data_IF_162011911741
#
_entry.id   IF_162011911741
#
_cell.length_a   1.000
_cell.length_b   1.000
_cell.length_c   1.000
_cell.angle_alpha   90.00
_cell.angle_beta   90.00
_cell.angle_gamma   90.00
#
_symmetry.space_group_name_H-M   'P 1'
#
loop_
_entity.id
_entity.type
_entity.pdbx_description
1 polymer ?
#
# COMPACT_ATOMS: atom_id res chain seq x y z
N UNK A 1 22.48 -7.57 51.90
CA UNK A 1 22.25 -7.04 50.70
C UNK A 1 20.97 -7.76 50.45
N UNK A 2 19.91 -6.53 49.80
CA UNK A 2 18.81 -6.75 50.06
C UNK A 2 18.58 -6.69 48.55
N UNK A 3 17.81 -7.76 47.63
CA UNK A 3 17.84 -7.91 46.38
C UNK A 3 16.27 -7.39 46.01
N UNK A 4 15.76 -6.10 45.33
CA UNK A 4 14.44 -5.51 45.45
C UNK A 4 14.23 -6.31 43.66
N UNK A 5 12.94 -7.34 43.72
CA UNK A 5 12.29 -7.39 42.41
C UNK A 5 11.22 -6.75 42.69
N UNK A 6 10.98 -5.71 41.43
CA UNK A 6 9.91 -4.91 41.10
C UNK A 6 9.10 -5.96 39.97
N UNK A 7 7.84 -6.36 40.92
CA UNK A 7 7.14 -7.03 40.21
C UNK A 7 6.20 -5.47 38.90
N UNK A 8 6.34 -5.69 37.79
CA UNK A 8 5.37 -4.88 37.03
C UNK A 8 3.98 -5.20 36.93
N UNK A 9 3.18 -4.78 37.68
CA UNK A 9 1.63 -5.24 37.91
C UNK A 9 0.70 -3.90 37.10
N UNK A 10 0.02 -4.93 36.14
CA UNK A 10 -1.14 -4.07 35.35
C UNK A 10 -0.94 -3.15 34.96
N UNK A 11 -0.28 -3.73 33.21
CA UNK A 11 -1.09 -3.00 32.34
C UNK A 11 -2.10 -3.58 30.84
N UNK A 12 -3.08 -2.84 31.54
CA UNK A 12 -4.50 -3.32 30.32
C UNK A 12 -3.76 -3.78 29.13
N UNK A 13 -4.81 -4.83 28.45
CA UNK A 13 -4.19 -5.37 27.58
C UNK A 13 -4.40 -4.05 26.04
N UNK A 14 -5.76 -3.46 26.60
CA UNK A 14 -6.04 -2.48 25.64
C UNK A 14 -4.81 -1.40 25.57
N UNK A 15 -4.30 -1.06 26.27
CA UNK A 15 -2.94 0.29 26.56
C UNK A 15 -1.91 -0.31 25.99
N UNK A 16 -1.48 -1.42 26.16
CA UNK A 16 0.03 -1.95 25.17
C UNK A 16 -0.22 -2.28 23.45
N UNK A 17 -1.76 -2.02 23.20
CA UNK A 17 -2.23 -2.40 21.37
C UNK A 17 -2.28 -0.28 21.61
N UNK A 18 -2.73 0.26 22.46
CA UNK A 18 -2.63 1.63 21.91
C UNK A 18 -1.01 2.51 22.31
N UNK A 19 0.27 1.80 22.75
CA UNK A 19 1.24 2.01 23.18
C UNK A 19 2.02 1.28 21.57
N UNK A 20 1.74 0.47 21.25
CA UNK A 20 2.24 -0.11 20.15
C UNK A 20 2.08 0.67 18.89
N UNK A 21 1.07 1.04 18.75
CA UNK A 21 0.34 2.23 17.79
C UNK A 21 0.60 3.44 17.63
N UNK A 22 0.76 3.79 19.24
CA UNK A 22 0.99 5.10 19.38
C UNK A 22 3.04 5.13 19.13
N UNK A 23 4.20 4.03 19.37
CA UNK A 23 5.32 3.69 18.43
C UNK A 23 5.21 3.70 17.14
N UNK A 24 4.53 3.33 16.76
CA UNK A 24 4.59 2.71 15.19
C UNK A 24 4.39 4.37 14.50
N UNK A 25 3.32 5.39 15.18
CA UNK A 25 3.18 6.67 14.55
C UNK A 25 3.87 7.66 15.41
N UNK A 26 4.68 7.50 15.97
CA UNK A 26 5.92 8.40 16.25
C UNK A 26 7.07 7.93 15.76
N UNK A 27 7.27 6.75 15.15
CA UNK A 27 8.28 6.42 13.91
C UNK A 27 7.72 6.90 12.55
N UNK A 28 6.83 7.48 12.37
CA UNK A 28 6.23 8.25 11.19
C UNK A 28 6.36 9.36 11.14
N UNK A 29 7.78 10.23 11.51
CA UNK A 29 8.52 11.30 10.73
C UNK A 29 8.38 10.75 9.42
N UNK A 30 7.90 11.41 8.92
CA UNK A 30 7.62 11.20 7.40
C UNK A 30 9.54 11.91 7.29
N UNK A 31 10.61 10.72 6.82
CA UNK A 31 11.91 11.12 6.59
C UNK A 31 11.93 12.26 5.92
N UNK A 32 13.01 12.91 6.38
CA UNK A 32 13.37 14.00 5.79
C UNK A 32 13.84 13.71 4.19
N UNK A 33 13.01 14.34 3.45
CA UNK A 33 13.95 12.95 1.95
C UNK A 33 14.04 14.22 1.15
N UNK A 34 15.17 14.83 1.94
CA UNK A 34 16.17 16.17 1.32
C UNK A 34 17.38 15.21 0.85
N UNK A 35 17.21 14.05 0.94
CA UNK A 35 18.75 13.38 0.72
C UNK A 35 18.67 12.40 -0.36
N UNK A 36 17.78 12.57 -0.85
CA UNK A 36 18.02 11.91 -2.62
C UNK A 36 18.01 12.73 -3.31
N UNK A 37 19.05 12.61 -4.09
CA UNK A 37 19.20 13.48 -5.29
C UNK A 37 18.34 13.86 -6.62
N UNK A 38 17.95 15.07 -7.01
CA UNK A 38 16.67 15.75 -7.61
C UNK A 38 16.77 14.87 -8.52
N UNK A 39 17.24 14.09 -9.50
CA UNK A 39 17.34 13.29 -10.68
C UNK A 39 16.44 12.01 -10.23
N UNK A 40 16.49 11.42 -9.27
CA UNK A 40 16.32 10.09 -8.63
C UNK A 40 14.98 10.55 -8.13
N UNK A 41 14.50 11.85 -7.66
CA UNK A 41 13.13 11.90 -7.14
C UNK A 41 12.20 12.47 -8.33
N UNK A 42 12.81 12.88 -9.60
CA UNK A 42 12.06 13.17 -10.82
C UNK A 42 11.83 11.74 -11.48
N UNK A 43 13.02 11.04 -11.31
CA UNK A 43 12.37 9.58 -11.72
C UNK A 43 11.48 9.01 -11.17
N UNK A 44 11.55 9.02 -9.48
CA UNK A 44 10.35 8.00 -8.54
C UNK A 44 9.65 8.89 -8.63
N UNK A 45 9.16 10.34 -9.35
CA UNK A 45 7.82 11.07 -9.48
C UNK A 45 7.06 10.45 -10.70
N UNK A 46 8.07 10.39 -11.63
CA UNK A 46 7.22 9.88 -12.84
C UNK A 46 7.08 8.79 -13.13
N UNK A 47 7.35 7.54 -12.17
CA UNK A 47 7.14 6.60 -11.82
C UNK A 47 6.08 5.99 -11.23
N UNK A 48 6.09 6.73 -10.01
CA UNK A 48 4.73 6.65 -8.98
C UNK A 48 3.06 7.69 -10.05
N UNK A 49 3.76 8.35 -11.00
CA UNK A 49 2.30 9.16 -11.67
C UNK A 49 1.99 8.22 -12.64
N UNK A 50 2.57 7.26 -13.15
CA UNK A 50 2.56 5.81 -14.09
C UNK A 50 1.43 5.06 -13.16
N UNK A 51 2.07 4.58 -11.96
CA UNK A 51 1.73 3.84 -11.44
C UNK A 51 0.10 4.10 -10.52
N UNK A 52 0.14 5.26 -9.92
CA UNK A 52 -1.12 5.33 -9.56
C UNK A 52 -2.43 5.16 -9.98
N UNK A 53 -2.35 6.13 -11.35
CA UNK A 53 -3.64 5.65 -11.72
C UNK A 53 -4.22 4.42 -12.39
N UNK A 54 -3.00 3.28 -12.42
CA UNK A 54 -3.16 1.42 -12.74
C UNK A 54 -3.81 0.95 -11.38
N UNK A 55 -3.38 1.83 -10.65
CA UNK A 55 -4.03 1.02 -9.34
C UNK A 55 -5.30 1.47 -8.56
N UNK A 56 -6.10 2.44 -9.26
CA UNK A 56 -6.96 3.13 -8.38
C UNK A 56 -8.15 3.28 -9.55
N UNK A 57 -7.67 3.33 -10.94
CA UNK A 57 -8.84 3.39 -11.96
C UNK A 57 -9.50 2.21 -12.49
N UNK A 58 -10.21 2.03 -12.72
CA UNK A 58 -11.27 0.91 -13.08
C UNK A 58 -10.85 0.70 -14.86
N UNK A 59 -10.61 -0.28 -15.41
CA UNK A 59 -10.98 -0.81 -16.98
C UNK A 59 -9.94 -0.03 -17.45
N UNK A 60 -10.62 0.45 -18.71
CA UNK A 60 -9.66 1.46 -19.27
C UNK A 60 -9.64 2.59 -19.06
N UNK A 61 -10.02 3.02 -18.10
CA UNK A 61 -9.88 4.31 -17.21
C UNK A 61 -7.86 4.00 -16.72
N UNK A 62 -7.79 2.82 -16.22
CA UNK A 62 -6.71 2.39 -15.86
C UNK A 62 -5.27 2.52 -16.84
N UNK A 63 -4.53 3.78 -16.58
CA UNK A 63 -2.95 3.63 -17.70
C UNK A 63 -2.64 2.29 -17.61
N UNK A 64 -2.10 1.84 -18.81
CA UNK A 64 -1.64 0.16 -18.92
C UNK A 64 -0.74 0.10 -18.21
N UNK A 65 -0.61 -1.04 -17.61
CA UNK A 65 0.64 -1.04 -16.29
C UNK A 65 1.96 -1.21 -17.16
N UNK A 66 2.81 -0.83 -16.26
CA UNK A 66 4.04 -0.78 -17.20
C UNK A 66 4.74 -1.95 -16.89
N UNK A 67 5.30 -2.37 -18.56
CA UNK A 67 5.91 -3.66 -18.30
C UNK A 67 6.94 -4.45 -17.43
N UNK A 68 6.80 -5.18 -17.28
CA UNK A 68 7.75 -6.50 -16.31
C UNK A 68 9.01 -5.65 -16.52
N UNK A 69 9.81 -5.91 -17.57
CA UNK A 69 10.97 -4.87 -17.58
C UNK A 69 11.40 -3.73 -17.17
N UNK A 70 10.34 -2.75 -17.16
CA UNK A 70 10.18 -0.89 -16.10
C UNK A 70 10.32 -1.99 -15.02
N UNK A 71 9.21 -2.08 -14.64
CA UNK A 71 8.82 -2.60 -12.64
C UNK A 71 10.63 -3.17 -12.44
N UNK A 72 10.87 -4.14 -12.86
CA UNK A 72 11.81 -4.95 -12.44
C UNK A 72 13.05 -4.06 -12.49
N UNK A 73 13.74 -3.42 -13.39
CA UNK A 73 14.45 -2.19 -13.55
C UNK A 73 14.22 -0.95 -11.97
N UNK A 74 12.54 -0.76 -11.99
CA UNK A 74 12.75 0.29 -11.14
C UNK A 74 12.69 0.00 -9.38
N UNK A 75 12.68 -1.80 -9.33
CA UNK A 75 13.25 -2.70 -8.02
C UNK A 75 14.28 -2.70 -8.03
N UNK A 76 15.29 -2.86 -9.00
CA UNK A 76 16.83 -2.72 -8.75
C UNK A 76 17.32 -1.82 -8.13
N UNK A 77 16.96 -0.57 -8.82
CA UNK A 77 16.95 0.91 -8.74
C UNK A 77 16.29 1.25 -7.41
N UNK A 78 15.97 0.83 -6.67
CA UNK A 78 15.20 0.50 -5.46
C UNK A 78 16.09 -0.41 -4.09
N UNK A 79 16.32 -0.84 -5.00
CA UNK A 79 16.82 -2.02 -3.94
C UNK A 79 18.61 -1.55 -3.63
N UNK A 80 19.03 -0.71 -4.60
CA UNK A 80 20.33 -0.26 -4.21
C UNK A 80 20.17 0.54 -2.64
N UNK A 81 18.94 1.31 -2.71
CA UNK A 81 18.74 2.26 -1.67
C UNK A 81 17.76 2.09 -0.86
N UNK A 82 17.17 1.63 0.04
CA UNK A 82 15.51 1.55 0.88
C UNK A 82 15.24 3.00 0.98
N UNK A 83 15.99 3.93 0.93
CA UNK A 83 14.72 4.92 1.47
C UNK A 83 14.52 5.12 -0.12
N UNK A 84 14.60 4.92 -1.44
CA UNK A 84 14.49 5.29 -2.60
C UNK A 84 12.76 4.52 -2.56
N UNK A 85 12.82 3.55 -1.90
CA UNK A 85 11.24 2.74 -1.86
C UNK A 85 10.39 3.88 -0.83
N UNK A 86 11.13 4.16 0.21
CA UNK A 86 10.45 5.36 1.33
C UNK A 86 9.56 6.28 0.35
N UNK A 87 10.83 6.59 -0.46
CA UNK A 87 10.46 7.99 -1.35
C UNK A 87 9.11 7.67 -2.37
N UNK A 88 9.62 7.14 -3.13
CA UNK A 88 8.28 6.43 -3.97
C UNK A 88 7.03 6.06 -3.84
N UNK A 89 7.13 5.13 -2.30
CA UNK A 89 5.53 5.09 -1.71
C UNK A 89 4.95 6.23 -1.28
N UNK A 90 5.60 7.01 -0.42
CA UNK A 90 5.09 8.49 -0.28
C UNK A 90 4.76 8.63 -1.51
N UNK A 91 5.37 9.40 -2.29
CA UNK A 91 4.89 10.20 -3.66
C UNK A 91 3.78 8.91 -4.44
N UNK A 92 3.18 7.88 -3.74
CA UNK A 92 2.34 7.05 -4.74
C UNK A 92 1.06 7.37 -3.42
N UNK A 93 1.17 7.37 -2.14
CA UNK A 93 0.13 7.19 -1.10
C UNK A 93 -0.56 8.85 -2.08
N UNK A 94 0.64 10.05 -1.80
CA UNK A 94 -0.07 11.37 -2.60
C UNK A 94 -0.62 11.60 -3.67
N UNK A 95 -0.22 10.44 -4.30
CA UNK A 95 -0.84 10.25 -6.20
C UNK A 95 -2.35 10.02 -5.85
N UNK A 96 -2.48 8.89 -5.40
CA UNK A 96 -3.63 7.74 -5.35
C UNK A 96 -4.48 8.89 -4.25
N UNK A 97 -3.61 9.70 -3.13
CA UNK A 97 -5.00 10.48 -2.19
C UNK A 97 -5.72 11.81 -3.01
N UNK A 98 -5.04 11.99 -4.26
CA UNK A 98 -5.28 13.53 -5.16
C UNK A 98 -6.56 12.89 -5.97
N UNK A 99 -6.56 11.44 -6.41
CA UNK A 99 -7.49 10.76 -7.01
C UNK A 99 -9.03 10.80 -6.34
N UNK A 100 -10.26 11.87 -6.77
CA UNK A 100 -11.30 11.96 -5.66
C UNK A 100 -11.74 10.72 -6.18
N UNK A 101 -12.80 10.14 -4.28
CA UNK A 101 -13.21 9.04 -4.52
C UNK A 101 -14.29 8.89 -5.62
N UNK A 102 -14.35 7.47 -6.27
CA UNK A 102 -15.43 7.84 -7.31
C UNK A 102 -17.08 7.94 -6.51
N UNK A 103 -17.96 8.37 -7.55
CA UNK A 103 -19.17 8.67 -6.87
C UNK A 103 -19.73 7.41 -6.28
N UNK A 104 -20.56 7.65 -6.12
CA UNK A 104 -21.25 6.35 -4.90
C UNK A 104 -22.30 5.56 -5.90
N UNK A 105 -22.70 6.49 -6.82
CA UNK A 105 -23.94 5.98 -7.85
C UNK A 105 -23.24 5.13 -8.76
N UNK A 106 -21.89 4.74 -9.06
CA UNK A 106 -21.01 3.87 -9.84
C UNK A 106 -20.72 2.85 -9.54
N UNK A 107 -20.62 2.64 -8.46
CA UNK A 107 -20.85 1.04 -8.03
C UNK A 107 -21.81 0.10 -7.79
N UNK A 108 -23.42 0.60 -7.78
CA UNK A 108 -24.42 0.09 -7.91
C UNK A 108 -24.88 0.18 -9.02
N UNK A 109 -24.00 -0.18 -9.78
CA UNK A 109 -24.38 -0.90 -11.64
C UNK A 109 -24.01 -2.20 -11.58
N UNK A 110 -24.63 -3.61 -11.15
CA UNK A 110 -23.66 -4.71 -11.95
C UNK A 110 -24.43 -4.82 -13.10
N UNK A 111 -22.69 -4.90 -13.50
CA UNK A 111 -22.56 -4.79 -14.88
C UNK A 111 -23.27 -6.65 -15.39
N UNK A 112 -24.34 -5.88 -16.47
CA UNK A 112 -25.27 -6.34 -16.76
C UNK A 112 -24.22 -8.08 -17.94
N UNK A 113 -23.06 -7.93 -17.75
CA UNK A 113 -22.61 -9.32 -18.74
C UNK A 113 -21.62 -10.10 -17.61
N UNK A 114 -21.71 -10.25 -16.44
CA UNK A 114 -20.81 -10.81 -15.28
C UNK A 114 -21.75 -11.47 -14.77
N UNK A 115 -22.24 -12.37 -15.32
CA UNK A 115 -23.19 -13.79 -14.74
C UNK A 115 -21.67 -14.59 -13.95
N UNK A 116 -22.41 -14.31 -12.39
CA UNK A 116 -21.63 -15.24 -11.61
C UNK A 116 -21.38 -16.46 -12.06
N UNK A 117 -20.14 -16.84 -11.84
CA UNK A 117 -19.61 -18.38 -12.09
C UNK A 117 -20.29 -19.15 -11.51
N UNK A 118 -21.47 -19.92 -12.49
CA UNK A 118 -22.61 -21.27 -11.82
C UNK A 118 -21.58 -21.94 -10.54
N UNK A 119 -21.48 -21.76 -9.45
CA UNK A 119 -21.49 -23.00 -8.73
C UNK A 119 -21.23 -24.19 -8.87
N UNK A 120 -20.28 -24.68 -9.37
CA UNK A 120 -20.13 -26.31 -9.53
C UNK A 120 -20.94 -26.85 -8.80
N UNK A 121 -21.98 -27.34 -9.04
CA UNK A 121 -22.17 -28.16 -7.61
C UNK A 121 -21.92 -29.67 -8.14
N UNK A 122 -21.12 -29.81 -6.95
CA UNK A 122 -20.56 -31.21 -6.58
C UNK A 122 -21.73 -32.67 -6.77
N UNK A 123 -21.25 -32.54 -8.06
CA UNK A 123 -21.71 -34.04 -8.23
C UNK A 123 -21.02 -35.36 -7.64
N UNK A 124 -21.15 -34.83 -6.67
CA UNK A 124 -20.34 -36.46 -5.27
C UNK A 124 -21.20 -37.69 -6.22
N UNK A 125 -20.09 -38.07 -5.98
CA UNK A 125 -20.37 -39.77 -6.02
C UNK A 125 -21.16 -40.36 -5.43
N UNK A 126 -22.10 -41.66 -6.02
CA UNK A 126 -22.59 -42.37 -5.41
C UNK A 126 -22.42 -43.87 -6.25
N UNK A 127 -22.41 -44.93 -5.67
CA UNK A 127 -21.50 -45.89 -5.83
C UNK A 127 -22.32 -46.90 -7.24
#
# INVERSE_FOLDING_TARGET
>A
MKRTTAACRGIPPCLALAAALAAVAAGCSRPDRSDIPREEREFLEGWAARLAPAMVLPGELAASPPDTAGLRGLMEFCDEDPDRYLYLYGCLRDSIGSVPPPDPDCINDPDPGIEAPDSVTDQAGSP
#
